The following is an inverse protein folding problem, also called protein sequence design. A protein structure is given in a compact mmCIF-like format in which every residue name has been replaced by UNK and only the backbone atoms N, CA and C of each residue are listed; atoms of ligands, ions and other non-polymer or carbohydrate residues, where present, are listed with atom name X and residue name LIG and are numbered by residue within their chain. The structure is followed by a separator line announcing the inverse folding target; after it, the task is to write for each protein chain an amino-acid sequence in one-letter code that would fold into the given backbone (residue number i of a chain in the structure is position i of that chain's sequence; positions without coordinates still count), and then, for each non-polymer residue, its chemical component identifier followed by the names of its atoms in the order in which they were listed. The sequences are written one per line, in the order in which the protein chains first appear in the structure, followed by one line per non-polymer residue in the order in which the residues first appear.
data_IF_151090067027
#
_entry.id   IF_151090067027
#
_cell.length_a   1.000
_cell.length_b   1.000
_cell.length_c   1.000
_cell.angle_alpha   90.00
_cell.angle_beta   90.00
_cell.angle_gamma   90.00
#
_symmetry.space_group_name_H-M   'P 1'
#
loop_
_entity.id
_entity.type
_entity.pdbx_description
1 polymer ?
#
# COMPACT_ATOMS: atom_id res chain seq x y z
N UNK A 1 -0.95 26.92 -2.47
CA UNK A 1 -1.04 25.87 -3.44
C UNK A 1 0.04 25.40 -4.52
N UNK A 2 0.58 24.47 -4.30
CA UNK A 2 1.60 24.33 -6.00
C UNK A 2 0.67 24.13 -7.01
N UNK A 3 1.04 24.88 -8.61
CA UNK A 3 0.09 24.40 -9.21
C UNK A 3 0.75 22.57 -9.86
N UNK A 4 0.04 21.74 -10.04
CA UNK A 4 0.01 20.51 -10.57
C UNK A 4 -0.39 20.31 -11.48
N UNK A 5 0.41 19.86 -12.97
CA UNK A 5 0.09 19.30 -14.28
C UNK A 5 -0.01 18.00 -13.80
N UNK A 6 -0.89 17.48 -14.90
CA UNK A 6 -1.34 15.97 -15.50
C UNK A 6 -1.25 15.63 -16.69
N UNK A 7 0.16 14.48 -16.97
CA UNK A 7 0.69 13.95 -18.47
C UNK A 7 0.13 12.52 -18.56
N UNK A 8 -0.25 12.41 -19.49
CA UNK A 8 -0.53 10.76 -20.20
C UNK A 8 0.47 10.58 -20.74
N UNK A 9 1.30 8.92 -19.76
CA UNK A 9 2.44 8.25 -20.19
C UNK A 9 2.02 6.93 -20.74
N UNK A 10 2.28 6.18 -21.54
CA UNK A 10 2.01 4.88 -21.72
C UNK A 10 3.47 4.27 -21.22
N UNK A 11 3.17 3.46 -20.31
CA UNK A 11 4.12 2.30 -19.53
C UNK A 11 4.17 1.12 -20.63
N UNK A 12 5.50 0.90 -20.88
CA UNK A 12 6.37 -0.22 -21.55
C UNK A 12 6.42 -1.60 -20.91
N UNK A 13 5.55 -2.67 -21.28
CA UNK A 13 5.89 -4.01 -20.87
C UNK A 13 6.61 -4.71 -21.16
N UNK A 14 7.75 -5.15 -20.34
CA UNK A 14 8.89 -6.16 -21.41
C UNK A 14 8.29 -7.61 -22.09
N UNK A 15 7.19 -7.97 -22.06
CA UNK A 15 7.16 -9.01 -22.76
C UNK A 15 5.84 -8.33 -24.15
N UNK A 16 5.65 -8.46 -25.00
CA UNK A 16 4.79 -8.94 -26.46
C UNK A 16 4.72 -7.57 -26.68
N UNK A 17 5.76 -6.39 -26.59
CA UNK A 17 5.46 -4.76 -26.96
C UNK A 17 4.06 -4.21 -26.27
N UNK A 18 3.89 -4.69 -25.54
CA UNK A 18 2.21 -4.02 -25.15
C UNK A 18 3.06 -2.70 -23.89
N UNK A 19 1.55 -1.86 -24.00
CA UNK A 19 1.66 -0.60 -23.67
C UNK A 19 0.70 -0.36 -22.38
N UNK A 20 0.73 -0.09 -20.85
CA UNK A 20 -0.25 0.66 -20.44
C UNK A 20 -0.69 1.79 -20.53
N UNK A 21 -2.30 2.29 -20.13
CA UNK A 21 -2.23 3.49 -19.76
C UNK A 21 -1.81 4.17 -18.16
N UNK A 22 -1.38 5.16 -18.45
CA UNK A 22 -1.08 6.08 -16.50
C UNK A 22 -1.30 7.40 -16.92
N UNK A 23 -0.84 7.73 -15.78
CA UNK A 23 -1.43 9.13 -15.36
C UNK A 23 -0.42 9.76 -14.71
N UNK A 24 0.72 10.57 -14.97
CA UNK A 24 1.63 11.43 -14.55
C UNK A 24 1.18 12.59 -13.69
N UNK A 25 1.51 12.46 -12.47
CA UNK A 25 0.95 14.06 -11.89
C UNK A 25 1.62 14.43 -11.24
N UNK A 26 2.08 16.02 -11.42
CA UNK A 26 3.32 16.45 -10.88
C UNK A 26 3.42 17.88 -10.65
N UNK A 27 4.17 18.49 -9.95
CA UNK A 27 4.21 19.82 -10.07
C UNK A 27 4.92 20.58 -10.57
N UNK A 28 5.25 21.56 -10.61
CA UNK A 28 6.21 22.09 -11.60
C UNK A 28 7.74 22.09 -11.39
N UNK A 29 8.22 21.97 -10.31
CA UNK A 29 9.72 21.23 -9.59
C UNK A 29 10.40 19.99 -9.40
N UNK A 30 11.71 19.56 -9.26
CA UNK A 30 11.82 18.29 -8.63
C UNK A 30 11.76 17.56 -7.31
N UNK A 31 11.49 16.23 -7.68
CA UNK A 31 10.73 15.68 -6.43
C UNK A 31 11.03 14.07 -5.70
N UNK A 32 10.33 13.85 -4.82
CA UNK A 32 10.00 12.42 -4.27
C UNK A 32 9.15 12.17 -5.22
N UNK A 33 9.23 10.66 -5.87
CA UNK A 33 8.12 9.93 -6.93
C UNK A 33 7.52 9.13 -6.19
N UNK A 34 6.22 9.29 -6.24
CA UNK A 34 4.90 7.89 -5.69
C UNK A 34 3.89 7.31 -6.42
N UNK A 35 3.89 5.92 -6.47
CA UNK A 35 3.52 4.88 -7.23
C UNK A 35 2.34 4.86 -6.85
N UNK A 36 0.87 4.71 -7.52
CA UNK A 36 -0.17 4.55 -7.01
C UNK A 36 -0.61 2.85 -7.89
N UNK A 37 -0.73 1.84 -6.45
CA UNK A 37 -0.97 0.44 -7.05
C UNK A 37 -2.56 0.24 -6.77
N UNK A 38 -3.13 0.00 -7.60
CA UNK A 38 -5.10 0.06 -7.26
C UNK A 38 -5.56 -1.23 -6.90
N UNK A 39 -6.78 -1.01 -6.36
CA UNK A 39 -7.20 -2.29 -6.03
C UNK A 39 -7.76 -3.04 -7.13
N UNK A 40 -8.29 -4.40 -6.81
CA UNK A 40 -9.05 -5.33 -8.16
C UNK A 40 -9.95 -5.31 -8.18
N UNK A 41 -10.21 -4.68 -9.59
CA UNK A 41 -12.15 -4.21 -10.01
C UNK A 41 -12.16 -2.53 -10.07
N UNK A 42 -11.17 -1.69 -9.00
CA UNK A 42 -11.06 -0.22 -9.66
C UNK A 42 -9.90 0.07 -10.69
N UNK A 43 -10.39 1.31 -11.43
CA UNK A 43 -9.70 2.38 -12.25
C UNK A 43 -8.89 3.57 -11.76
N UNK A 44 -7.47 3.89 -12.47
CA UNK A 44 -7.27 4.59 -12.07
C UNK A 44 -7.88 6.06 -11.48
N UNK A 45 -8.51 6.38 -12.05
CA UNK A 45 -10.09 7.51 -11.77
C UNK A 45 -10.05 7.74 -10.50
N UNK A 46 -10.33 6.34 -10.27
CA UNK A 46 -10.86 6.34 -8.32
C UNK A 46 -9.03 7.35 -7.45
N UNK A 47 -7.63 6.73 -7.65
CA UNK A 47 -6.85 7.18 -7.16
C UNK A 47 -6.29 8.54 -7.75
N UNK A 48 -6.85 9.49 -9.11
CA UNK A 48 -5.92 10.34 -9.86
C UNK A 48 -6.92 12.09 -8.29
N UNK A 49 -7.56 12.20 -7.55
CA UNK A 49 -7.93 12.92 -7.15
C UNK A 49 -6.86 13.34 -5.52
N UNK A 50 -6.45 11.67 -5.08
CA UNK A 50 -5.43 11.80 -4.13
C UNK A 50 -3.95 11.91 -4.82
N UNK A 51 -3.62 11.15 -5.74
CA UNK A 51 -2.39 11.82 -6.51
C UNK A 51 -2.11 13.26 -6.74
N UNK A 52 -3.03 13.51 -7.02
CA UNK A 52 -3.26 15.17 -7.13
C UNK A 52 -2.75 15.81 -6.18
N UNK A 53 -3.82 15.69 -4.56
CA UNK A 53 -3.11 16.13 -3.78
C UNK A 53 -1.32 15.85 -3.34
N UNK A 54 -1.06 14.80 -3.53
CA UNK A 54 0.42 14.32 -3.02
C UNK A 54 1.41 14.73 -3.80
N UNK A 55 0.80 15.27 -5.14
CA UNK A 55 1.51 16.03 -6.25
C UNK A 55 1.68 17.52 -5.71
N UNK A 56 0.66 17.75 -4.79
CA UNK A 56 0.57 19.38 -4.43
C UNK A 56 1.31 19.45 -3.43
N UNK A 57 2.05 18.44 -2.97
CA UNK A 57 3.22 18.44 -1.71
C UNK A 57 4.43 18.45 -2.27
N UNK A 58 4.31 18.30 -3.64
CA UNK A 58 6.02 18.42 -4.33
C UNK A 58 6.53 17.06 -4.93
N UNK A 59 5.22 16.58 -5.17
CA UNK A 59 6.05 14.70 -5.60
C UNK A 59 5.58 14.56 -7.23
N UNK A 60 6.22 13.90 -7.65
CA UNK A 60 5.92 13.46 -8.69
C UNK A 60 4.96 11.74 -8.59
N UNK A 61 3.82 12.37 -9.10
CA UNK A 61 2.67 10.73 -8.79
C UNK A 61 2.46 10.36 -10.10
N UNK A 62 2.59 8.96 -10.15
CA UNK A 62 1.95 7.81 -11.40
C UNK A 62 0.98 7.27 -10.57
N UNK A 63 -0.11 7.41 -11.41
CA UNK A 63 -1.22 6.32 -11.46
C UNK A 63 -1.33 5.32 -12.81
N UNK A 64 -1.93 3.89 -12.70
CA UNK A 64 -1.51 3.48 -14.19
C UNK A 64 -2.52 2.45 -14.17
N UNK A 65 -3.33 1.66 -14.96
CA UNK A 65 -4.06 0.48 -15.39
C UNK A 65 -3.61 -0.39 -15.49
N UNK A 66 -3.17 -1.46 -14.42
CA UNK A 66 -2.36 -2.69 -14.64
C UNK A 66 -3.40 -3.84 -15.52
N UNK A 67 -3.02 -4.53 -16.41
CA UNK A 67 -4.02 -5.09 -17.57
C UNK A 67 -4.80 -6.40 -16.54
N UNK A 68 -6.13 -6.17 -16.95
CA UNK A 68 -7.48 -7.23 -16.13
C UNK A 68 -7.67 -6.71 -14.80
N UNK A 69 -7.18 -5.70 -13.88
CA UNK A 69 -7.50 -5.36 -12.97
C UNK A 69 -8.73 -4.28 -12.66
N UNK A 70 -8.70 -3.50 -14.08
CA UNK A 70 -10.82 -2.61 -14.29
C UNK A 70 -11.20 -4.08 -14.76
N UNK A 71 -12.45 -4.47 -14.24
CA UNK A 71 -13.75 -4.95 -14.26
C UNK A 71 -14.10 -5.27 -16.14
N UNK A 72 -13.85 -3.88 -16.46
CA UNK A 72 -14.38 -4.07 -17.82
C UNK A 72 -12.91 -4.56 -18.98
N UNK A 73 -12.12 -4.72 -18.52
CA UNK A 73 -10.81 -5.15 -18.84
C UNK A 73 -10.93 -6.26 -19.27
N UNK A 74 -10.43 -6.66 -20.83
CA UNK A 74 -10.63 -7.69 -21.77
C UNK A 74 -9.98 -8.80 -21.49
N UNK A 75 -8.74 -9.05 -20.10
CA UNK A 75 -7.78 -9.99 -19.36
C UNK A 75 -8.23 -9.81 -18.15
N UNK A 76 -9.48 -9.49 -17.59
CA UNK A 76 -10.61 -9.66 -16.13
C UNK A 76 -9.90 -11.15 -15.98
N UNK A 77 -10.70 -12.02 -16.46
CA UNK A 77 -10.61 -13.14 -16.64
C UNK A 77 -9.33 -14.14 -16.46
N UNK A 78 -8.78 -13.89 -16.84
CA UNK A 78 -7.06 -14.29 -17.18
C UNK A 78 -5.99 -13.92 -16.73
N UNK A 79 -5.86 -12.68 -16.07
CA UNK A 79 -4.52 -12.30 -16.48
C UNK A 79 -4.31 -12.66 -14.56
N UNK A 80 -3.24 -12.92 -14.03
CA UNK A 80 -1.97 -13.73 -13.02
C UNK A 80 -1.62 -12.45 -12.56
N UNK A 81 -1.55 -12.82 -11.29
CA UNK A 81 -1.09 -12.28 -10.13
C UNK A 81 0.43 -11.78 -10.74
N UNK A 82 1.22 -13.05 -11.66
CA UNK A 82 2.79 -12.55 -11.46
C UNK A 82 2.76 -11.31 -13.07
N UNK A 83 1.28 -11.65 -13.68
CA UNK A 83 1.23 -10.45 -14.99
C UNK A 83 1.21 -9.32 -14.25
N UNK A 84 0.34 -8.95 -13.08
CA UNK A 84 0.07 -7.82 -12.50
C UNK A 84 1.61 -7.41 -11.80
N UNK A 85 2.56 -7.92 -11.41
CA UNK A 85 3.46 -7.88 -10.48
C UNK A 85 4.43 -7.04 -12.00
N UNK A 86 4.30 -7.75 -12.67
CA UNK A 86 5.16 -6.87 -14.32
C UNK A 86 5.09 -6.07 -14.70
N UNK A 87 3.47 -5.68 -14.29
CA UNK A 87 2.70 -4.60 -14.64
C UNK A 87 3.49 -3.31 -13.84
N UNK A 88 3.32 -3.47 -12.84
CA UNK A 88 3.54 -2.84 -11.29
C UNK A 88 4.68 -2.23 -11.30
N UNK A 89 6.10 -3.28 -11.75
CA UNK A 89 7.35 -2.91 -11.99
C UNK A 89 7.61 -2.47 -12.75
N UNK A 90 7.04 -2.18 -14.10
CA UNK A 90 7.22 -1.59 -15.25
C UNK A 90 6.59 -0.18 -14.88
N UNK A 91 5.95 -0.03 -13.95
CA UNK A 91 4.71 1.50 -13.84
C UNK A 91 6.15 2.22 -12.41
N UNK A 92 6.79 1.49 -11.82
CA UNK A 92 7.71 1.56 -11.20
C UNK A 92 9.31 2.45 -11.15
N UNK A 93 9.37 1.59 -12.89
CA UNK A 93 10.47 1.13 -13.37
C UNK A 93 10.53 2.93 -14.47
N UNK A 94 9.40 3.08 -15.06
CA UNK A 94 8.98 4.40 -15.57
C UNK A 94 9.43 5.58 -14.84
N UNK A 95 8.60 5.58 -13.22
CA UNK A 95 8.45 6.66 -12.47
C UNK A 95 9.86 6.96 -12.02
N UNK A 96 11.10 5.92 -11.59
CA UNK A 96 11.82 5.71 -11.00
C UNK A 96 13.02 6.42 -11.92
N UNK A 97 13.08 5.77 -13.21
CA UNK A 97 13.85 6.81 -14.49
C UNK A 97 13.71 7.97 -14.66
N UNK A 98 12.36 8.23 -14.08
CA UNK A 98 12.32 10.00 -14.70
C UNK A 98 13.17 11.32 -14.41
N UNK A 99 14.01 12.04 -14.60
CA UNK A 99 15.00 12.45 -14.32
C UNK A 99 14.42 13.87 -13.28
N UNK A 100 13.74 13.83 -13.33
CA UNK A 100 12.56 14.84 -12.33
C UNK A 100 12.37 13.88 -10.74
N UNK A 101 12.79 12.93 -10.92
CA UNK A 101 12.17 11.78 -9.67
C UNK A 101 13.19 11.98 -9.07
N UNK A 102 13.56 11.59 -7.69
CA UNK A 102 14.84 11.33 -6.80
C UNK A 102 14.82 10.01 -6.65
N UNK A 103 15.98 8.81 -7.42
CA UNK A 103 15.31 7.34 -6.98
C UNK A 103 15.67 7.61 -5.35
N UNK A 104 16.58 8.14 -4.55
CA UNK A 104 16.40 7.37 -3.50
C UNK A 104 14.75 7.65 -2.48
N UNK A 105 14.08 8.24 -3.07
CA UNK A 105 12.53 9.00 -2.23
C UNK A 105 11.10 8.80 -2.79
N UNK A 106 11.11 7.47 -3.26
CA UNK A 106 10.40 6.82 -3.85
C UNK A 106 9.05 6.07 -2.69
N UNK A 107 7.92 6.68 -2.98
CA UNK A 107 6.80 6.15 -2.28
C UNK A 107 5.91 5.21 -3.33
N UNK A 108 5.33 4.07 -2.29
CA UNK A 108 4.76 3.53 -3.00
C UNK A 108 3.10 2.96 -2.27
N UNK A 109 2.23 3.26 -3.08
CA UNK A 109 0.68 4.00 -2.63
C UNK A 109 -0.06 2.40 -2.60
N UNK A 110 -0.49 1.71 -2.01
CA UNK A 110 -1.08 0.21 -2.71
C UNK A 110 -2.96 0.37 -2.08
N UNK A 111 -3.53 -0.37 -2.73
CA UNK A 111 -4.95 -0.61 -1.64
C UNK A 111 -5.40 -1.76 -2.11
N UNK A 112 -6.09 -2.57 -1.10
CA UNK A 112 -6.37 -4.07 -1.64
C UNK A 112 -5.63 -5.57 -1.54
N UNK A 113 -5.43 -5.68 -2.94
CA UNK A 113 -4.91 -6.42 -3.81
C UNK A 113 -4.14 -5.43 -4.52
N UNK A 114 -3.53 -4.10 -5.10
CA UNK A 114 -2.19 -3.17 -4.89
C UNK A 114 -1.94 -2.91 -4.06
N UNK A 115 -1.96 -3.03 -2.27
CA UNK A 115 -1.54 -3.00 -1.02
C UNK A 115 -0.41 -4.48 -1.34
N UNK A 116 -1.22 -5.35 -1.63
CA UNK A 116 -0.37 -7.15 -1.67
C UNK A 116 0.52 -7.01 -3.10
N UNK A 117 0.55 -6.24 -4.28
CA UNK A 117 1.59 -6.07 -4.50
C UNK A 117 2.03 -4.87 -4.49
N UNK A 118 2.22 -3.87 -3.91
CA UNK A 118 2.96 -3.13 -3.19
C UNK A 118 4.34 -3.50 -2.60
N UNK A 119 3.56 -4.22 -1.07
CA UNK A 119 4.52 -4.92 -0.37
C UNK A 119 5.54 -5.95 -1.10
N UNK A 120 5.06 -7.10 -2.25
CA UNK A 120 6.01 -7.68 -3.20
C UNK A 120 6.91 -6.53 -3.90
N UNK A 121 6.60 -5.74 -4.20
CA UNK A 121 7.34 -4.78 -4.96
C UNK A 121 8.33 -4.18 -4.41
N UNK A 122 8.08 -3.79 -3.11
CA UNK A 122 8.70 -3.11 -1.83
C UNK A 122 10.03 -4.02 -1.31
N UNK A 123 10.43 -5.59 -2.29
CA UNK A 123 11.56 -6.24 -2.08
C UNK A 123 12.62 -6.34 -3.06
N UNK A 124 11.67 -5.76 -4.30
CA UNK A 124 12.29 -5.99 -6.01
C UNK A 124 12.37 -5.07 -6.16
N UNK A 125 11.64 -3.60 -5.59
CA UNK A 125 12.63 -2.33 -6.15
C UNK A 125 13.05 -1.60 -4.85
N UNK A 126 13.90 -0.07 -4.86
CA UNK A 126 14.13 0.68 -4.08
C UNK A 126 12.90 1.61 -3.22
N UNK A 127 12.28 1.43 -2.28
CA UNK A 127 11.12 1.96 -1.62
C UNK A 127 11.40 2.52 -0.38
N UNK A 128 11.27 3.93 -0.37
CA UNK A 128 11.82 4.36 0.79
C UNK A 128 10.53 4.36 1.76
N UNK A 129 8.61 4.76 0.99
CA UNK A 129 7.77 4.92 1.80
C UNK A 129 6.79 4.00 1.16
N UNK A 130 6.12 3.37 2.70
CA UNK A 130 5.54 1.98 1.85
C UNK A 130 3.83 2.60 2.44
N UNK A 131 2.44 2.92 1.84
CA UNK A 131 1.64 3.29 2.42
C UNK A 131 0.59 2.26 1.70
N UNK A 132 0.02 1.81 2.50
CA UNK A 132 -0.96 -0.24 2.15
C UNK A 132 -2.23 0.33 2.95
N UNK A 133 -3.26 0.48 2.31
CA UNK A 133 -5.11 0.14 2.86
C UNK A 133 -5.37 -1.25 2.61
N UNK A 134 -6.10 -1.98 3.62
CA UNK A 134 -6.52 -2.68 3.64
C UNK A 134 -5.84 -3.90 3.06
N UNK A 135 -4.30 -4.43 2.92
CA UNK A 135 -3.38 -4.88 1.91
C UNK A 135 -4.03 -6.56 2.19
N UNK A 136 -4.42 -6.89 1.17
CA UNK A 136 -5.30 -8.37 0.83
C UNK A 136 -4.49 -9.30 1.12
N UNK A 137 -4.24 -10.80 1.48
CA UNK A 137 -3.04 -12.02 1.08
C UNK A 137 -4.03 -13.08 0.01
N UNK A 138 -2.96 -13.53 -0.18
CA UNK A 138 -3.22 -14.45 -1.54
C UNK A 138 -2.03 -15.59 -0.65
N UNK A 139 -2.42 -17.15 -1.33
CA UNK A 139 -1.45 -18.04 -0.93
C UNK A 139 -0.50 -18.08 -2.42
N UNK A 140 1.08 -18.29 -1.99
CA UNK A 140 1.53 -18.36 -3.14
C UNK A 140 1.50 -19.46 -4.10
N UNK A 141 0.88 -21.06 -3.44
CA UNK A 141 0.69 -21.63 -4.45
C UNK A 141 -0.57 -21.40 -5.47
N UNK A 142 -0.57 -20.50 -5.28
CA UNK A 142 -2.06 -19.92 -6.63
C UNK A 142 -1.47 -18.75 -7.35
N UNK A 143 0.35 -19.03 -7.53
CA UNK A 143 0.80 -17.49 -7.71
C UNK A 143 0.60 -17.59 -9.56
N UNK A 144 0.25 -18.81 -10.45
CA UNK A 144 0.48 -18.39 -11.72
C UNK A 144 -0.87 -18.75 -12.22
N UNK A 145 -1.76 -18.65 -10.83
CA UNK A 145 -3.39 -18.71 -11.34
C UNK A 145 -4.17 -17.27 -11.75
N UNK A 146 -5.24 -17.37 -12.85
CA UNK A 146 -5.95 -16.40 -13.03
C UNK A 146 -6.59 -15.90 -11.57
N UNK A 147 -6.58 -14.59 -11.55
CA UNK A 147 -6.89 -13.79 -10.29
C UNK A 147 -8.53 -14.28 -10.04
N UNK A 148 -9.27 -13.77 -10.82
CA UNK A 148 -10.94 -14.32 -11.19
C UNK A 148 -11.34 -15.71 -10.31
N UNK A 149 -10.00 -16.47 -11.12
CA UNK A 149 -10.42 -18.33 -10.87
C UNK A 149 -10.09 -18.59 -9.40
N UNK A 150 -9.76 -17.85 -8.56
CA UNK A 150 -9.10 -18.09 -6.89
C UNK A 150 -10.66 -18.29 -6.37
N UNK A 151 -10.36 -19.72 -5.56
CA UNK A 151 -12.04 -20.17 -4.83
C UNK A 151 -11.61 -18.69 -3.81
N UNK A 152 -13.03 -18.38 -3.28
CA UNK A 152 -13.30 -17.16 -2.50
C UNK A 152 -13.08 -17.99 -0.87
N UNK A 153 -13.99 -19.39 -1.00
CA UNK A 153 -14.09 -19.95 0.58
C UNK A 153 -12.72 -19.77 1.23
N UNK A 154 -11.89 -20.87 -0.17
CA UNK A 154 -10.43 -21.04 0.55
C UNK A 154 -9.62 -19.90 0.70
N UNK A 155 -9.69 -18.30 0.09
CA UNK A 155 -9.09 -17.51 0.12
C UNK A 155 -9.57 -16.73 1.47
N UNK A 156 -10.88 -16.79 1.75
CA UNK A 156 -11.56 -15.92 3.07
C UNK A 156 -11.14 -16.97 3.90
N UNK A 157 -10.68 -18.34 4.22
CA UNK A 157 -10.09 -18.95 5.16
C UNK A 157 -8.50 -18.49 5.35
N UNK A 158 -7.79 -18.72 4.32
CA UNK A 158 -6.22 -18.34 4.44
C UNK A 158 -6.35 -17.17 4.76
N UNK A 159 -7.22 -15.86 4.65
CA UNK A 159 -6.62 -14.11 5.48
C UNK A 159 -7.10 -14.73 7.19
N UNK A 160 -8.06 -15.26 7.43
CA UNK A 160 -8.28 -15.50 8.85
C UNK A 160 -7.33 -16.23 9.78
N UNK A 161 -6.17 -17.01 9.29
CA UNK A 161 -5.21 -17.39 9.85
C UNK A 161 -4.08 -16.63 9.89
N UNK A 162 -3.26 -17.07 11.33
CA UNK A 162 -2.26 -16.14 11.46
C UNK A 162 -1.24 -17.06 10.72
N UNK A 163 -0.43 -16.12 9.84
CA UNK A 163 0.77 -16.46 9.05
C UNK A 163 2.30 -16.40 9.51
N UNK A 164 3.35 -17.01 9.21
CA UNK A 164 4.77 -17.05 9.42
C UNK A 164 4.99 -16.12 8.34
N UNK A 165 5.25 -15.00 8.13
CA UNK A 165 5.98 -14.34 7.40
C UNK A 165 6.98 -15.01 6.26
N UNK A 166 7.43 -15.73 6.26
CA UNK A 166 7.89 -17.33 5.62
C UNK A 166 6.86 -17.65 4.72
N UNK A 167 5.96 -18.03 5.23
CA UNK A 167 4.70 -18.55 4.20
C UNK A 167 4.14 -17.90 2.89
N UNK A 168 4.47 -16.60 2.93
CA UNK A 168 4.13 -15.56 2.20
C UNK A 168 4.64 -14.39 1.60
N UNK A 169 5.01 -14.67 0.28
CA UNK A 169 5.77 -13.54 -0.38
C UNK A 169 5.56 -12.21 0.11
N UNK A 170 4.16 -11.80 0.15
CA UNK A 170 4.03 -10.45 0.30
C UNK A 170 4.65 -10.25 1.87
N UNK A 171 4.46 -10.83 2.86
CA UNK A 171 4.92 -10.99 4.35
C UNK A 171 6.47 -11.05 4.58
N UNK A 172 7.04 -11.88 3.65
CA UNK A 172 8.27 -11.98 3.57
C UNK A 172 9.12 -10.49 3.74
N UNK A 173 8.58 -10.11 1.88
CA UNK A 173 8.91 -8.41 1.71
C UNK A 173 8.56 -7.59 2.83
N UNK A 174 7.58 -7.83 3.59
CA UNK A 174 7.18 -6.58 4.68
C UNK A 174 8.49 -6.65 5.74
N UNK A 175 8.93 -7.91 6.00
CA UNK A 175 10.18 -8.87 7.12
C UNK A 175 11.26 -7.92 6.78
N UNK A 176 11.15 -7.81 5.29
CA UNK A 176 13.04 -7.58 5.20
C UNK A 176 12.69 -5.77 4.61
N UNK A 177 11.73 -5.58 5.12
CA UNK A 177 11.51 -4.20 4.49
C UNK A 177 11.86 -2.81 5.65
N UNK A 178 12.75 -2.06 5.40
CA UNK A 178 13.25 -1.01 6.25
C UNK A 178 13.16 -0.01 6.90
N UNK A 179 11.87 0.94 5.75
CA UNK A 179 11.75 2.50 5.15
C UNK A 179 10.43 2.66 6.02
N UNK A 180 9.69 3.51 6.08
CA UNK A 180 8.58 4.45 6.87
C UNK A 180 7.40 3.69 6.35
N UNK A 181 6.63 3.44 7.15
CA UNK A 181 5.49 2.29 6.82
C UNK A 181 4.01 3.45 7.21
N UNK A 182 2.80 3.40 6.63
CA UNK A 182 1.72 3.32 6.78
C UNK A 182 0.58 2.64 6.51
N UNK A 183 0.25 1.78 7.36
CA UNK A 183 -0.97 0.98 7.72
C UNK A 183 -1.97 1.52 7.80
N UNK A 184 -3.33 0.73 6.71
CA UNK A 184 -4.58 1.60 7.19
C UNK A 184 -5.83 0.48 7.35
N UNK A 185 -6.37 0.31 8.14
CA UNK A 185 -7.48 -0.73 8.01
C UNK A 185 -8.46 -0.20 8.07
N UNK A 186 -9.55 -0.58 7.53
CA UNK A 186 -11.21 -0.48 7.34
C UNK A 186 -12.29 -1.55 8.61
N UNK A 187 -12.27 -0.39 9.69
CA UNK A 187 -12.87 -0.99 10.68
C UNK A 187 -13.94 -2.39 10.78
N UNK A 188 -14.99 -2.36 9.00
CA UNK A 188 -15.90 -3.51 8.68
C UNK A 188 -15.92 -3.89 7.31
N UNK A 189 -13.92 -4.44 7.40
CA UNK A 189 -13.45 -5.06 5.88
C UNK A 189 -13.90 -6.46 6.15
N UNK A 190 -15.07 -6.80 5.11
CA UNK A 190 -15.69 -8.73 4.86
C UNK A 190 -14.75 -9.40 4.05
N UNK A 191 -14.09 -8.41 3.26
CA UNK A 191 -12.51 -8.84 2.13
C UNK A 191 -11.66 -9.16 2.60
N UNK A 192 -10.95 -7.88 3.60
CA UNK A 192 -9.43 -7.99 4.02
C UNK A 192 -10.02 -8.09 5.44
N UNK A 193 -10.45 -9.13 6.43
CA UNK A 193 -10.65 -9.13 7.75
C UNK A 193 -9.45 -8.67 8.78
N UNK A 194 -9.88 -8.33 9.65
CA UNK A 194 -9.08 -7.71 10.60
C UNK A 194 -6.99 -8.45 11.15
N UNK A 195 -7.43 -10.38 10.90
CA UNK A 195 -6.41 -10.88 10.87
C UNK A 195 -5.37 -11.10 9.58
N UNK A 196 -6.04 -10.51 8.77
CA UNK A 196 -4.81 -10.45 7.46
C UNK A 196 -4.30 -9.43 7.66
N UNK A 197 -4.67 -8.21 8.03
CA UNK A 197 -3.89 -6.67 8.51
C UNK A 197 -3.10 -7.35 9.73
N UNK A 198 -3.48 -8.29 10.69
CA UNK A 198 -2.76 -8.27 11.74
C UNK A 198 -1.26 -9.19 11.28
N UNK A 199 -1.59 -9.92 10.19
CA UNK A 199 -0.32 -10.83 9.95
C UNK A 199 0.30 -9.27 8.90
N UNK A 200 0.43 -8.61 8.59
CA UNK A 200 1.08 -7.23 8.15
C UNK A 200 1.94 -6.60 8.80
N UNK A 201 1.02 -6.23 10.02
CA UNK A 201 1.49 -5.38 11.17
C UNK A 201 2.34 -6.15 12.54
N UNK A 202 2.69 -7.59 12.12
CA UNK A 202 3.47 -8.59 12.45
C UNK A 202 4.78 -8.54 11.59
N UNK A 203 4.75 -8.38 10.40
CA UNK A 203 5.67 -8.77 9.24
C UNK A 203 6.80 -7.66 9.46
N UNK A 204 6.48 -6.33 9.56
CA UNK A 204 6.93 -5.13 9.56
C UNK A 204 7.82 -4.37 11.18
N UNK A 205 8.68 -6.05 11.56
CA UNK A 205 9.65 -5.75 12.46
C UNK A 205 10.85 -5.13 11.97
N UNK A 206 11.30 -4.67 11.10
CA UNK A 206 12.24 -4.28 10.56
C UNK A 206 12.30 -2.51 9.95
N UNK A 207 10.48 -2.60 9.96
CA UNK A 207 10.43 -1.04 9.61
C UNK A 207 10.98 0.37 10.20
N UNK A 208 11.74 1.34 10.22
CA UNK A 208 11.84 2.53 10.44
C UNK A 208 11.06 3.23 11.20
N UNK A 209 9.73 3.04 10.43
CA UNK A 209 8.36 3.05 11.33
C UNK A 209 7.51 2.83 10.44
N UNK A 210 6.34 2.68 11.72
CA UNK A 210 4.96 2.10 11.06
C UNK A 210 4.00 2.48 12.03
N UNK A 211 3.08 3.51 11.45
CA UNK A 211 2.09 3.67 11.77
C UNK A 211 0.95 3.07 10.92
N UNK A 212 0.17 2.71 12.46
CA UNK A 212 -0.96 1.98 12.05
C UNK A 212 -2.73 2.81 11.93
N UNK A 213 -3.36 3.08 11.43
CA UNK A 213 -4.74 3.51 11.80
C UNK A 213 -5.88 2.96 11.11
N UNK A 214 -6.63 2.51 11.83
CA UNK A 214 -8.08 2.14 11.63
C UNK A 214 -9.32 3.39 11.33
N UNK A 215 -10.07 3.25 10.19
CA UNK A 215 -11.17 3.81 9.70
C UNK A 215 -12.42 3.50 10.21
N UNK A 216 -12.89 3.76 11.16
CA UNK A 216 -14.19 3.44 12.12
C UNK A 216 -15.16 3.89 11.19
N UNK A 217 -16.34 2.58 11.45
CA UNK A 217 -17.14 2.36 10.52
C UNK A 217 -16.94 1.78 8.95
N UNK A 218 -15.68 1.63 8.50
CA UNK A 218 -15.15 1.46 6.93
C UNK A 218 -15.44 0.23 6.97
N UNK A 219 -15.85 0.36 5.44
CA UNK A 219 -16.21 -0.65 4.42
C UNK A 219 -14.78 -1.04 3.75
N UNK A 220 -14.49 -1.94 2.95
CA UNK A 220 -13.60 -2.75 1.97
C UNK A 220 -13.10 -1.45 1.09
N UNK A 221 -14.59 -1.24 0.66
CA UNK A 221 -14.68 0.05 -0.95
C UNK A 221 -14.78 1.33 -0.02
N UNK A 222 -14.86 1.85 0.88
CA UNK A 222 -14.55 3.07 1.42
C UNK A 222 -16.02 3.82 0.62
N UNK A 223 -17.27 3.16 0.69
CA UNK A 223 -18.18 3.46 0.08
C UNK A 223 -18.75 4.88 0.10
N UNK A 224 -18.76 5.45 1.45
CA UNK A 224 -18.91 6.18 2.17
C UNK A 224 -18.01 7.52 1.67
N UNK A 225 -18.58 8.95 1.36
CA UNK A 225 -17.39 10.02 1.26
C UNK A 225 -16.53 10.32 1.94
N UNK A 226 -17.29 10.20 3.73
CA UNK A 226 -16.52 10.90 4.98
C UNK A 226 -15.62 9.70 5.57
N UNK A 227 -15.30 8.53 4.77
CA UNK A 227 -14.53 7.54 4.63
C UNK A 227 -13.11 7.87 3.48
N UNK A 228 -13.35 8.34 2.26
CA UNK A 228 -12.56 8.63 1.38
C UNK A 228 -12.24 9.67 1.74
N UNK A 229 -12.52 10.82 2.42
CA UNK A 229 -11.76 11.80 3.13
C UNK A 229 -11.15 11.50 4.22
N UNK A 230 -11.74 10.87 5.20
CA UNK A 230 -10.59 10.32 6.46
C UNK A 230 -9.40 9.90 5.82
N UNK A 231 -9.53 8.31 4.92
CA UNK A 231 -8.50 8.18 4.22
C UNK A 231 -7.30 8.87 3.52
N UNK A 232 -8.19 9.85 2.76
CA UNK A 232 -7.63 10.56 2.01
C UNK A 232 -6.37 11.66 2.54
N UNK A 233 -7.29 12.19 4.05
CA UNK A 233 -6.34 12.94 5.45
C UNK A 233 -5.38 12.13 5.52
N UNK A 234 -5.48 11.07 5.93
CA UNK A 234 -4.54 9.69 6.77
C UNK A 234 -3.26 10.19 6.05
N UNK A 235 -3.79 9.65 4.45
CA UNK A 235 -2.21 9.62 3.36
C UNK A 235 -1.48 10.77 3.21
N UNK A 236 -2.60 12.07 2.78
CA UNK A 236 -1.61 13.36 2.83
C UNK A 236 -1.02 13.72 3.91
N UNK A 237 -1.27 13.88 5.12
CA UNK A 237 -1.05 14.11 6.69
C UNK A 237 0.33 13.17 6.65
N UNK A 238 0.75 11.69 6.40
CA UNK A 238 1.36 11.11 6.72
C UNK A 238 2.80 11.17 5.34
N UNK A 239 2.18 11.42 4.12
CA UNK A 239 3.05 11.88 3.26
C UNK A 239 3.67 13.12 3.23
N UNK A 240 3.06 14.17 4.05
CA UNK A 240 3.70 15.62 4.20
C UNK A 240 4.63 15.47 4.94
N UNK A 241 4.61 14.21 5.61
CA UNK A 241 5.84 13.84 7.13
C UNK A 241 6.99 13.41 6.40
N UNK A 242 6.58 12.15 5.74
CA UNK A 242 7.92 11.47 4.88
C UNK A 242 8.82 12.86 4.05
N UNK A 243 7.86 13.31 2.76
CA UNK A 243 8.31 14.37 2.55
C UNK A 243 9.44 15.83 2.75
N UNK A 244 8.83 15.87 4.21
CA UNK A 244 9.70 17.57 4.87
C UNK A 244 10.79 16.18 5.81
N UNK A 245 10.79 15.53 5.98
CA UNK A 245 11.36 14.62 6.79
C UNK A 245 11.32 15.01 7.68
N UNK A 246 9.79 14.81 8.51
CA UNK A 246 9.79 15.49 9.98
C UNK A 246 10.37 14.05 11.32
N UNK A 247 10.63 13.16 10.23
CA UNK A 247 10.59 11.70 11.11
C UNK A 247 12.13 11.74 10.76
N UNK A 248 12.83 12.92 10.50
CA UNK A 248 14.40 12.68 10.50
C UNK A 248 15.48 12.35 11.68
N UNK A 249 16.69 11.58 11.21
CA UNK A 249 17.10 10.60 11.98
C UNK A 249 17.69 11.35 13.59
N UNK A 250 16.75 10.88 14.72
CA UNK A 250 17.24 11.73 15.79
C UNK A 250 15.95 11.27 17.02
N UNK A 251 15.35 10.00 16.62
CA UNK A 251 14.48 9.83 17.56
C UNK A 251 14.56 8.28 17.63
N UNK A 252 15.42 8.05 18.75
CA UNK A 252 15.51 6.67 19.30
C UNK A 252 14.43 6.19 19.74
N UNK A 253 13.78 4.90 19.56
CA UNK A 253 11.82 4.48 19.53
C UNK A 253 12.18 4.70 21.32
N UNK A 254 11.28 5.79 21.35
CA UNK A 254 11.15 6.05 22.94
C UNK A 254 10.28 4.79 23.40
N UNK A 255 10.77 4.17 24.44
CA UNK A 255 10.07 3.17 25.03
C UNK A 255 8.58 3.34 25.93
N UNK A 256 7.48 2.70 24.66
CA UNK A 256 6.37 3.02 24.96
C UNK A 256 6.09 2.41 26.54
N UNK A 257 6.31 3.11 27.44
CA UNK A 257 5.75 2.60 28.52
C UNK A 257 4.70 1.00 28.91
N UNK A 258 4.77 0.02 28.92
CA UNK A 258 3.76 -1.14 28.92
C UNK A 258 2.68 -0.39 30.58
N UNK A 259 1.52 -0.37 30.06
CA UNK A 259 0.63 0.08 31.39
C UNK A 259 1.20 -1.48 32.36
N UNK A 260 1.19 -0.60 33.49
CA UNK A 260 1.46 -1.63 35.28
C UNK A 260 0.16 -2.60 34.86
N UNK A 261 0.69 -3.42 35.39
CA UNK A 261 -0.76 -4.28 35.77
C UNK A 261 -1.40 -3.35 37.31
N UNK A 262 -2.73 -3.47 37.26
CA UNK A 262 -3.15 -3.16 39.06
C UNK A 262 -2.68 -4.22 40.31
N UNK A 263 -2.02 -3.30 40.90
CA UNK A 263 -1.19 -3.70 42.22
C UNK A 263 -2.90 -4.63 43.19
N UNK A 264 -2.90 -5.69 43.49
CA UNK A 264 -3.69 -6.23 44.34
C UNK A 264 -3.20 -5.94 45.60
N UNK A 265 -4.43 -5.16 46.08
CA UNK A 265 -3.77 -4.78 47.35
C UNK A 265 -3.92 -5.47 48.32
N UNK A 266 -3.36 -5.30 49.23
CA UNK A 266 -2.75 -5.82 50.85
C UNK A 266 -4.03 -6.31 51.34
N UNK A 267 -4.65 -6.97 51.77
CA UNK A 267 -5.36 -7.09 53.06
C UNK A 267 -4.80 -7.47 54.11
N UNK A 268 -5.10 -6.14 54.94
CA UNK A 268 -5.08 -6.04 56.10
C UNK A 268 -5.64 -6.91 56.93
N UNK A 269 -5.17 -7.84 57.57
CA UNK A 269 -5.67 -8.45 58.76
C UNK A 269 -5.94 -7.62 59.79
N UNK A 270 -6.95 -7.78 60.62
CA UNK A 270 -6.67 -7.08 61.70
C UNK A 270 -7.24 -8.06 62.97
N UNK A 271 -6.40 -8.50 64.25
CA UNK A 271 -6.63 -9.49 65.37
C UNK A 271 -8.19 -8.80 65.89
#
# INVERSE_FOLDING_TARGET
MMATRDEAVEIPVEEGGRRMPGTLVAPATAVPGVLFVQGWGSGQEEYLPRARQIAALGCLSLTFEPRGVPRDHREHETVTREDNLRDVLAAYDLLAGRREVDGSAIGVVGASYGAYLAAILSALRPVRWLALRAPALYRDDDWDSPKRRLDRDVLAAYRRRPLDPEENRALRACAAFGGDVLLVESEHDDLVPHPAVANYLAAFGKAHSLTYRVIAGADHALSKPVWQDAYTSLLVGWTTEMVLGVRGDGAAPGAHARPRPPQQGAATRSS
#
